data_IF_601870350234
#
_entry.id   IF_601870350234
#
_cell.length_a   1.000
_cell.length_b   1.000
_cell.length_c   1.000
_cell.angle_alpha   90.00
_cell.angle_beta   90.00
_cell.angle_gamma   90.00
#
_symmetry.space_group_name_H-M   'P 1'
#
loop_
_entity.id
_entity.type
_entity.pdbx_description
1 polymer ?
#
# COMPACT_ATOMS: atom_id res chain seq x y z
N UNK A 1 -18.93 -2.62 20.88
CA UNK A 1 -18.79 -1.72 19.81
C UNK A 1 -17.40 -1.93 19.30
N UNK A 2 -16.87 -2.01 18.42
CA UNK A 2 -15.51 -2.25 17.68
C UNK A 2 -14.95 -0.56 17.05
N UNK A 3 -15.95 0.14 16.67
CA UNK A 3 -16.08 1.59 16.64
C UNK A 3 -15.04 2.31 17.80
N UNK A 4 -15.85 1.87 19.33
CA UNK A 4 -15.37 2.82 20.31
C UNK A 4 -13.68 2.04 20.62
N UNK A 5 -13.63 1.30 20.69
CA UNK A 5 -12.42 0.39 20.45
C UNK A 5 -11.47 1.63 19.39
N UNK A 6 -11.66 1.52 18.53
CA UNK A 6 -10.86 2.01 17.56
C UNK A 6 -10.56 3.59 17.84
N UNK A 7 -11.61 4.20 18.37
CA UNK A 7 -11.36 5.76 18.76
C UNK A 7 -10.64 5.71 20.54
N UNK A 8 -10.92 4.71 20.94
CA UNK A 8 -10.03 4.98 22.14
C UNK A 8 -8.21 4.76 22.02
N UNK A 9 -7.81 3.61 21.06
CA UNK A 9 -6.70 3.22 20.37
C UNK A 9 -6.53 3.87 19.80
N UNK A 10 -6.99 5.02 18.98
CA UNK A 10 -6.22 6.36 18.08
C UNK A 10 -5.96 7.66 19.42
N UNK A 11 -6.61 7.27 20.68
CA UNK A 11 -6.51 8.29 21.88
C UNK A 11 -4.99 8.15 22.83
N UNK A 12 -5.10 6.75 22.55
CA UNK A 12 -3.80 6.29 23.62
C UNK A 12 -2.63 6.35 22.34
N UNK A 13 -2.69 6.39 21.77
CA UNK A 13 -1.94 6.58 20.19
C UNK A 13 -1.26 7.85 20.61
N UNK A 14 -2.17 8.97 20.93
CA UNK A 14 -2.04 10.53 21.43
C UNK A 14 -2.33 10.94 19.80
N UNK A 15 -3.37 10.18 18.94
CA UNK A 15 -3.39 10.79 17.61
C UNK A 15 -2.62 10.10 16.68
N UNK A 16 -1.25 9.62 16.85
CA UNK A 16 -0.40 9.24 15.98
C UNK A 16 -1.06 7.78 15.64
N UNK A 17 -1.41 7.74 14.25
CA UNK A 17 -1.93 6.18 13.83
C UNK A 17 -0.96 6.41 12.49
N UNK A 18 -0.48 5.12 12.82
CA UNK A 18 0.68 4.81 11.47
C UNK A 18 -0.23 3.90 9.66
N UNK A 19 -0.40 4.54 9.28
CA UNK A 19 -1.15 3.74 8.06
C UNK A 19 -2.61 3.84 8.21
N UNK A 20 -3.37 4.67 8.70
CA UNK A 20 -4.82 5.47 8.36
C UNK A 20 -5.44 4.21 9.51
N UNK A 21 -6.58 4.26 9.32
CA UNK A 21 -7.53 3.83 9.57
C UNK A 21 -6.80 1.74 9.33
N UNK A 22 -6.26 1.41 8.21
CA UNK A 22 -5.91 0.19 8.58
C UNK A 22 -5.10 0.04 9.45
N UNK A 23 -4.21 0.45 10.03
CA UNK A 23 -3.44 0.44 11.12
C UNK A 23 -3.97 0.70 12.56
N UNK A 24 -5.28 1.35 12.80
CA UNK A 24 -6.09 0.74 13.51
C UNK A 24 -6.35 -0.54 13.42
N UNK A 25 -7.51 -0.70 12.63
CA UNK A 25 -8.21 -2.03 12.48
C UNK A 25 -7.61 -3.16 13.10
N UNK A 26 -6.19 -3.06 12.39
CA UNK A 26 -5.16 -4.56 12.67
C UNK A 26 -5.14 -4.17 13.76
N UNK A 27 -4.78 -3.10 14.62
CA UNK A 27 -4.19 -3.11 16.08
C UNK A 27 -5.42 -3.41 16.56
N UNK A 28 -6.54 -3.13 16.56
CA UNK A 28 -7.83 -3.10 17.23
C UNK A 28 -8.45 -4.73 17.26
N UNK A 29 -8.26 -5.43 16.39
CA UNK A 29 -8.66 -6.63 15.59
C UNK A 29 -7.43 -7.67 15.77
N UNK A 30 -6.37 -7.63 16.56
CA UNK A 30 -5.08 -8.50 16.61
C UNK A 30 -5.70 -9.82 17.04
N UNK A 31 -5.24 -11.09 16.51
CA UNK A 31 -5.68 -12.02 16.91
C UNK A 31 -7.39 -12.73 16.66
N UNK A 32 -7.74 -11.58 15.57
CA UNK A 32 -9.05 -11.81 15.66
C UNK A 32 -9.86 -11.58 13.83
N UNK A 33 -8.36 -11.76 12.97
CA UNK A 33 -8.40 -11.21 11.69
C UNK A 33 -8.33 -12.58 10.84
N UNK A 34 -9.64 -12.77 9.74
CA UNK A 34 -9.30 -14.06 9.31
C UNK A 34 -8.69 -14.04 7.95
N UNK A 35 -8.13 -15.04 7.17
CA UNK A 35 -7.75 -14.32 5.92
C UNK A 35 -8.34 -15.24 4.63
N UNK A 36 -8.71 -13.92 4.05
CA UNK A 36 -8.90 -14.13 2.75
C UNK A 36 -8.53 -14.22 1.37
N UNK A 37 -8.63 -15.48 0.39
CA UNK A 37 -7.94 -15.79 -0.44
C UNK A 37 -7.78 -14.45 -1.44
N UNK A 38 -6.10 -14.12 -1.89
CA UNK A 38 -5.67 -12.78 -2.52
C UNK A 38 -6.40 -12.86 -3.66
N UNK A 39 -7.21 -13.41 -4.25
CA UNK A 39 -8.44 -13.11 -5.74
C UNK A 39 -8.99 -11.59 -4.76
N UNK A 40 -9.37 -11.45 -3.65
CA UNK A 40 -10.24 -10.33 -3.10
C UNK A 40 -9.53 -9.19 -2.83
N UNK A 41 -8.07 -9.43 -3.05
CA UNK A 41 -7.51 -7.99 -2.81
C UNK A 41 -5.87 -7.95 -3.53
N UNK A 42 -5.77 -7.88 -4.82
CA UNK A 42 -5.00 -7.67 -6.03
C UNK A 42 -4.55 -6.92 -6.09
N UNK A 43 -3.64 -6.66 -5.15
CA UNK A 43 -2.81 -4.97 -5.03
C UNK A 43 -1.67 -4.79 -6.18
N UNK A 44 -1.88 -3.88 -6.36
CA UNK A 44 -0.58 -3.23 -8.05
C UNK A 44 0.85 -3.53 -7.48
N UNK A 45 1.22 -3.73 -6.05
CA UNK A 45 2.70 -4.17 -5.82
C UNK A 45 3.02 -6.31 -6.19
N UNK A 46 2.09 -6.81 -6.01
CA UNK A 46 1.84 -7.94 -6.68
C UNK A 46 2.28 -8.37 -8.02
N UNK A 47 1.23 -7.22 -8.85
CA UNK A 47 1.72 -7.29 -10.16
C UNK A 47 2.88 -6.62 -10.04
N UNK A 48 3.69 -5.62 -9.64
CA UNK A 48 5.02 -4.77 -9.80
C UNK A 48 6.20 -6.43 -9.74
N UNK A 49 5.75 -7.12 -8.77
CA UNK A 49 6.99 -8.39 -8.37
C UNK A 49 6.52 -9.58 -8.15
N UNK A 50 7.68 -10.64 -8.82
CA UNK A 50 7.11 -11.95 -8.42
C UNK A 50 6.94 -12.38 -6.73
N UNK A 51 6.37 -13.42 -7.06
CA UNK A 51 6.28 -14.17 -5.29
C UNK A 51 7.62 -13.80 -4.87
N UNK A 52 9.01 -14.37 -4.99
CA UNK A 52 10.17 -14.08 -4.50
C UNK A 52 11.12 -12.56 -4.42
N UNK A 53 10.42 -11.90 -5.38
CA UNK A 53 10.61 -10.50 -5.01
C UNK A 53 9.90 -9.94 -3.91
N UNK A 54 8.74 -10.07 -4.36
CA UNK A 54 8.00 -9.58 -3.00
C UNK A 54 8.46 -9.82 -1.58
N UNK A 55 8.74 -11.37 -1.80
CA UNK A 55 9.00 -11.77 -0.18
C UNK A 55 10.57 -11.18 -0.04
N UNK A 56 11.13 -11.16 -0.93
CA UNK A 56 12.49 -10.02 -0.65
C UNK A 56 12.35 -8.69 -0.26
N UNK A 57 11.50 -8.07 -0.87
CA UNK A 57 10.81 -6.70 -0.56
C UNK A 57 10.11 -6.25 0.54
N UNK A 58 9.40 -7.80 1.19
CA UNK A 58 8.58 -7.14 2.48
C UNK A 58 8.71 -7.94 3.60
N UNK A 59 9.57 -8.82 3.13
CA UNK A 59 9.98 -10.15 4.13
C UNK A 59 8.68 -10.09 5.34
N UNK A 60 7.45 -10.81 5.04
CA UNK A 60 6.41 -10.96 5.88
C UNK A 60 6.79 -12.07 6.78
N UNK A 61 6.60 -12.08 7.91
CA UNK A 61 6.64 -13.04 9.02
C UNK A 61 5.70 -14.38 9.03
N UNK A 62 4.33 -13.44 7.92
CA UNK A 62 3.03 -14.40 7.04
C UNK A 62 2.90 -14.26 6.01
N UNK A 63 2.35 -14.73 4.85
CA UNK A 63 2.46 -14.34 3.72
C UNK A 63 1.20 -15.61 3.02
N UNK A 64 0.82 -15.35 1.91
CA UNK A 64 0.13 -16.29 1.03
C UNK A 64 1.16 -17.27 0.13
N UNK A 65 0.73 -18.61 -0.07
CA UNK A 65 1.35 -19.20 -1.01
C UNK A 65 1.49 -19.17 -2.11
N UNK A 66 2.71 -19.49 -2.82
CA UNK A 66 3.14 -19.42 -4.00
C UNK A 66 2.26 -19.34 -4.36
N UNK A 67 1.60 -20.48 -4.98
CA UNK A 67 0.17 -20.93 -6.14
C UNK A 67 -0.60 -20.26 -5.55
N UNK A 68 -1.58 -19.40 -4.47
CA UNK A 68 -2.21 -18.38 -4.30
C UNK A 68 -2.07 -17.36 -4.76
N UNK A 69 -0.76 -16.83 -4.79
CA UNK A 69 -0.66 -15.38 -5.34
C UNK A 69 -0.52 -15.42 -6.57
N UNK A 70 0.49 -17.06 -7.70
CA UNK A 70 0.16 -16.72 -9.10
C UNK A 70 -1.53 -17.12 -9.09
N UNK A 71 -2.27 -17.43 -8.91
CA UNK A 71 -3.39 -17.73 -9.14
C UNK A 71 -4.39 -16.47 -8.75
N UNK A 72 -4.22 -15.70 -7.71
CA UNK A 72 -4.48 -14.89 -7.90
C UNK A 72 -4.02 -13.64 -9.15
N UNK A 73 -2.79 -13.44 -9.57
CA UNK A 73 -2.57 -12.77 -10.75
C UNK A 73 -3.67 -12.68 -12.30
N UNK A 74 -3.68 -14.32 -12.19
CA UNK A 74 -4.36 -14.94 -13.30
C UNK A 74 -5.85 -14.70 -13.03
N UNK A 75 -6.16 -14.64 -11.99
CA UNK A 75 -7.63 -14.66 -12.18
C UNK A 75 -8.18 -13.83 -11.20
N UNK A 76 -7.62 -12.67 -11.09
CA UNK A 76 -8.36 -11.40 -9.80
C UNK A 76 -9.64 -11.40 -9.66
N UNK A 77 -10.27 -11.45 -8.62
CA UNK A 77 -12.04 -10.90 -8.85
C UNK A 77 -12.01 -9.93 -8.03
N UNK A 78 -11.27 -9.02 -7.25
CA UNK A 78 -11.01 -7.69 -7.34
C UNK A 78 -9.49 -7.02 -7.37
N UNK A 79 -9.24 -5.71 -7.99
CA UNK A 79 -7.75 -5.51 -8.67
C UNK A 79 -8.09 -4.42 -7.08
N UNK A 80 -6.95 -3.66 -6.20
CA UNK A 80 -6.77 -2.88 -5.76
C UNK A 80 -5.49 -1.57 -6.22
N UNK A 81 -6.50 -0.74 -7.06
CA UNK A 81 -5.04 -0.10 -7.16
C UNK A 81 -4.54 1.05 -6.28
N UNK A 82 -3.09 -0.16 -5.96
CA UNK A 82 -2.30 1.15 -4.85
C UNK A 82 -1.14 1.42 -5.26
N UNK A 83 -0.93 2.69 -4.79
CA UNK A 83 0.20 3.57 -5.59
C UNK A 83 1.58 2.91 -4.33
N UNK A 84 2.44 2.18 -5.15
CA UNK A 84 3.80 1.73 -4.49
C UNK A 84 5.19 2.86 -5.17
N UNK A 85 6.27 2.10 -4.86
CA UNK A 85 7.42 3.05 -5.39
C UNK A 85 7.87 2.43 -7.05
N UNK A 86 6.68 1.31 -7.29
CA UNK A 86 7.46 0.91 -8.50
C UNK A 86 6.45 0.98 -9.77
N UNK A 87 4.74 1.27 -9.11
CA UNK A 87 3.92 1.75 -9.99
C UNK A 87 3.36 2.78 -8.77
N UNK A 88 3.15 4.21 -9.70
CA UNK A 88 2.81 5.38 -8.80
C UNK A 88 1.24 5.74 -9.33
N UNK A 89 1.11 5.29 -11.17
CA UNK A 89 -0.37 6.08 -11.29
C UNK A 89 -1.31 5.11 -11.05
N UNK A 90 -2.77 5.41 -11.60
CA UNK A 90 -4.01 4.68 -11.89
C UNK A 90 -4.15 4.89 -12.74
N UNK A 91 -5.21 3.64 -12.91
CA UNK A 91 -5.81 3.40 -14.35
C UNK A 91 -6.60 4.70 -15.12
N UNK A 92 -7.09 5.47 -14.27
CA UNK A 92 -7.87 7.19 -14.47
C UNK A 92 -7.13 8.42 -14.32
N UNK A 93 -5.27 7.82 -14.64
CA UNK A 93 -4.54 8.56 -15.40
C UNK A 93 -3.91 8.59 -16.45
N UNK A 94 -3.51 9.14 -17.10
CA UNK A 94 -2.66 9.04 -18.62
C UNK A 94 -1.53 8.97 -18.10
N UNK A 95 -1.17 7.49 -19.52
CA UNK A 95 0.17 6.80 -19.11
C UNK A 95 0.19 5.64 -18.47
N UNK A 96 -1.07 5.35 -17.75
CA UNK A 96 -0.58 4.25 -16.31
C UNK A 96 -0.35 2.96 -17.15
N UNK A 97 1.12 2.60 -16.34
CA UNK A 97 1.44 1.31 -16.44
C UNK A 97 1.16 0.07 -15.94
N UNK A 98 -0.19 0.15 -14.92
CA UNK A 98 -0.72 -0.95 -14.64
C UNK A 98 -1.00 -2.10 -15.33
N UNK A 99 -0.67 -3.25 -15.77
CA UNK A 99 -1.62 -4.23 -16.14
C UNK A 99 -2.47 -4.15 -16.47
N UNK A 100 -3.80 -4.43 -15.20
CA UNK A 100 -5.08 -4.03 -14.97
C UNK A 100 -5.72 -2.97 -15.79
N UNK A 101 -4.69 -1.61 -16.62
CA UNK A 101 -5.31 -0.28 -17.10
C UNK A 101 -6.42 -0.71 -17.63
N UNK A 102 -6.53 -1.79 -18.79
CA UNK A 102 -7.60 -2.26 -20.30
C UNK A 102 -8.56 -2.02 -19.75
N UNK A 103 -8.50 -3.42 -18.49
CA UNK A 103 -10.03 -3.66 -18.02
C UNK A 103 -10.22 -2.70 -17.33
N UNK A 104 -9.95 -1.81 -16.60
CA UNK A 104 -10.20 -0.44 -16.15
C UNK A 104 -11.07 0.20 -16.86
N UNK A 105 -10.23 0.67 -18.05
CA UNK A 105 -11.05 1.62 -19.23
C UNK A 105 -12.50 0.86 -19.84
N UNK A 106 -11.93 -0.33 -20.15
CA UNK A 106 -13.02 -0.94 -21.09
C UNK A 106 -14.69 -0.95 -19.99
N UNK A 107 -14.40 -1.11 -18.78
CA UNK A 107 -15.36 -1.21 -17.77
C UNK A 107 -15.53 0.19 -17.42
N UNK A 108 -14.90 1.46 -17.26
CA UNK A 108 -15.20 2.78 -17.54
C UNK A 108 -16.05 3.48 -18.96
N UNK A 109 -15.56 2.46 -19.87
CA UNK A 109 -16.22 2.87 -21.17
C UNK A 109 -18.00 2.39 -20.81
N UNK A 110 -18.31 1.86 -19.77
CA UNK A 110 -19.81 1.70 -19.74
C UNK A 110 -20.73 2.41 -18.95
N UNK A 111 -19.58 3.21 -18.15
CA UNK A 111 -20.34 3.86 -16.81
C UNK A 111 -20.33 5.71 -17.17
N UNK A 112 -21.29 6.01 -16.78
CA UNK A 112 -21.34 7.61 -16.70
C UNK A 112 -20.22 8.02 -16.95
N UNK A 113 -19.17 7.93 -16.95
CA UNK A 113 -17.63 8.94 -16.74
C UNK A 113 -17.02 8.24 -17.96
N UNK A 114 -17.94 7.45 -19.15
CA UNK A 114 -16.86 7.15 -19.79
C UNK A 114 -16.08 8.04 -21.05
N UNK A 115 -16.86 9.20 -20.77
CA UNK A 115 -16.39 10.34 -21.76
C UNK A 115 -15.27 11.54 -20.87
N UNK A 116 -15.70 11.30 -19.70
CA UNK A 116 -14.62 12.56 -18.76
C UNK A 116 -12.78 12.10 -19.28
N UNK A 117 -12.50 13.33 -19.10
CA UNK A 117 -10.54 13.24 -19.16
C UNK A 117 -10.05 12.61 -18.81
N UNK A 118 -8.91 11.78 -18.56
CA UNK A 118 -8.41 10.99 -18.19
C UNK A 118 -7.19 12.21 -17.46
N UNK A 119 -6.96 11.81 -16.11
CA UNK A 119 -6.53 12.74 -15.07
C UNK A 119 -4.90 13.27 -15.12
N UNK A 120 -4.24 14.19 -15.02
CA UNK A 120 -2.71 14.06 -15.61
C UNK A 120 -2.40 13.43 -14.14
N UNK A 121 -0.79 13.21 -15.05
CA UNK A 121 0.02 12.44 -13.57
C UNK A 121 0.32 13.70 -12.90
N UNK A 122 -0.27 14.20 -11.48
CA UNK A 122 -0.35 14.73 -10.82
C UNK A 122 0.86 14.12 -9.45
N UNK A 123 2.08 13.04 -9.64
CA UNK A 123 2.62 12.30 -8.68
C UNK A 123 3.31 13.51 -7.87
N UNK A 124 3.71 13.59 -6.93
CA UNK A 124 4.55 13.83 -5.98
C UNK A 124 6.33 14.00 -6.59
N UNK A 125 6.76 15.14 -6.76
CA UNK A 125 7.71 14.94 -7.58
C UNK A 125 8.91 14.36 -6.91
N UNK A 126 8.83 13.89 -5.75
CA UNK A 126 9.79 12.51 -4.74
C UNK A 126 9.35 11.37 -5.04
N UNK A 127 8.45 11.22 -5.40
CA UNK A 127 7.58 9.66 -5.76
C UNK A 127 8.01 9.70 -6.70
N UNK A 128 7.81 10.14 -7.72
CA UNK A 128 8.24 10.50 -9.15
C UNK A 128 9.74 10.00 -9.51
N UNK A 129 10.41 11.06 -8.53
CA UNK A 129 11.75 10.65 -8.85
C UNK A 129 12.78 9.33 -8.59
N UNK A 130 11.38 9.12 -7.23
CA UNK A 130 11.78 7.42 -6.08
C UNK A 130 11.54 6.32 -7.59
N UNK A 131 10.17 6.12 -8.15
CA UNK A 131 9.73 5.52 -8.81
C UNK A 131 10.87 5.41 -10.09
N UNK A 132 11.16 6.71 -11.19
CA UNK A 132 11.96 6.79 -12.20
C UNK A 132 13.73 5.96 -12.17
N UNK A 133 14.31 6.33 -10.24
CA UNK A 133 15.34 5.60 -10.51
C UNK A 133 15.30 4.29 -9.93
N UNK A 134 14.12 3.98 -9.21
CA UNK A 134 13.80 2.37 -9.23
C UNK A 134 13.75 1.64 -10.78
N UNK A 135 13.22 2.45 -11.82
CA UNK A 135 13.38 1.70 -13.08
C UNK A 135 14.69 1.91 -13.50
N UNK A 136 15.53 3.06 -13.59
CA UNK A 136 16.91 3.25 -13.81
C UNK A 136 17.91 2.44 -13.07
N UNK A 137 17.87 1.75 -12.32
CA UNK A 137 18.27 0.40 -11.76
C UNK A 137 18.31 -0.62 -12.00
N UNK A 138 18.82 -1.83 -12.10
CA UNK A 138 18.83 -3.38 -11.36
C UNK A 138 17.54 -3.75 -10.84
N UNK A 139 16.80 -4.26 -11.46
CA UNK A 139 14.86 -4.50 -10.06
C UNK A 139 15.61 -5.09 -9.20
N UNK A 140 16.69 -6.13 -8.70
CA UNK A 140 16.91 -6.96 -8.15
C UNK A 140 17.77 -5.65 -7.12
N UNK A 141 18.40 -4.51 -6.89
CA UNK A 141 19.06 -3.68 -6.55
C UNK A 141 17.82 -2.49 -5.99
N UNK A 142 17.02 -2.15 -7.00
CA UNK A 142 16.13 -1.59 -6.06
C UNK A 142 14.96 -2.05 -4.74
N UNK A 143 14.52 -3.49 -4.99
CA UNK A 143 14.28 -4.24 -4.10
C UNK A 143 14.91 -4.45 -3.19
N UNK A 144 16.45 -4.61 -3.08
CA UNK A 144 17.02 -4.58 -1.96
C UNK A 144 17.45 -2.73 -0.93
N UNK A 145 17.36 -1.98 -1.81
CA UNK A 145 17.08 -0.85 -1.30
C UNK A 145 16.26 -0.62 -0.43
N UNK A 146 14.97 -0.99 -1.53
CA UNK A 146 13.37 -0.58 -0.84
C UNK A 146 13.50 -1.58 0.66
N UNK A 147 13.37 -2.62 0.47
CA UNK A 147 13.68 -3.75 1.83
C UNK A 147 14.31 -2.78 2.79
N UNK A 148 15.75 -2.46 2.86
CA UNK A 148 16.44 -1.84 3.88
C UNK A 148 14.99 -0.62 3.99
N UNK A 149 14.61 0.03 3.80
CA UNK A 149 13.64 1.41 3.87
C UNK A 149 12.44 0.92 4.53
N UNK A 150 11.98 -0.45 4.59
CA UNK A 150 10.90 -1.09 4.53
C UNK A 150 10.82 -1.68 5.98
N UNK A 151 12.13 -2.26 6.62
CA UNK A 151 12.58 -2.78 7.70
C UNK A 151 13.21 -2.18 8.17
N UNK A 152 14.23 -0.84 7.96
CA UNK A 152 15.10 -0.21 9.47
C UNK A 152 13.97 1.21 9.01
N UNK A 153 14.34 1.86 7.99
CA UNK A 153 13.67 3.52 8.04
C UNK A 153 12.54 3.66 8.18
N UNK A 154 11.31 3.18 8.22
CA UNK A 154 9.78 3.45 8.61
C UNK A 154 9.81 2.75 10.01
N UNK A 155 9.99 1.79 10.50
CA UNK A 155 9.95 1.40 11.73
C UNK A 155 10.96 2.12 13.27
N UNK A 156 11.65 2.95 12.48
CA UNK A 156 12.53 4.15 13.33
C UNK A 156 11.52 5.24 13.04
N UNK A 157 11.24 6.07 12.00
CA UNK A 157 10.23 6.39 11.93
C UNK A 157 9.00 6.90 12.43
N UNK A 158 8.30 5.64 12.73
CA UNK A 158 7.25 5.39 13.27
C UNK A 158 7.70 5.51 14.89
N UNK A 159 8.72 4.71 15.41
CA UNK A 159 8.84 4.98 17.03
C UNK A 159 9.21 6.38 17.28
N UNK A 160 10.03 7.38 16.55
CA UNK A 160 10.23 8.43 16.77
C UNK A 160 8.82 9.23 16.74
N UNK A 161 7.84 9.19 15.61
CA UNK A 161 6.96 9.91 15.61
C UNK A 161 6.05 9.43 16.70
N UNK A 162 5.59 8.33 17.32
CA UNK A 162 5.01 7.87 18.23
C UNK A 162 5.03 9.06 19.31
N UNK A 163 6.78 8.93 19.81
CA UNK A 163 7.27 10.01 21.46
C UNK A 163 7.26 11.33 20.45
N UNK A 164 6.98 11.94 19.34
CA UNK A 164 6.72 12.85 19.18
C UNK A 164 5.56 13.53 19.56
N UNK A 165 4.82 12.73 19.00
CA UNK A 165 3.25 12.88 19.51
C UNK A 165 2.74 12.68 21.08
N UNK A 166 3.11 11.82 21.53
CA UNK A 166 3.08 11.77 23.09
C UNK A 166 3.41 12.80 24.01
N UNK A 167 4.85 13.56 23.15
CA UNK A 167 5.56 14.54 24.06
C UNK A 167 4.38 15.95 23.40
N UNK A 168 3.80 16.08 22.30
CA UNK A 168 3.39 17.03 22.14
C UNK A 168 1.28 17.35 22.64
N UNK A 169 0.77 16.26 22.83
CA UNK A 169 -0.44 15.63 23.45
C UNK A 169 0.20 16.16 25.26
N UNK A 170 0.85 15.45 25.94
CA UNK A 170 1.16 16.43 27.20
C UNK A 170 1.46 18.15 27.30
N UNK A 171 2.11 18.40 26.26
CA UNK A 171 2.07 20.06 26.31
C UNK A 171 0.85 20.57 26.27
N UNK A 172 0.25 20.34 25.16
CA UNK A 172 -1.11 20.42 25.33
C UNK A 172 -2.34 20.56 26.40
N UNK A 173 -2.38 19.81 27.12
CA UNK A 173 -2.67 19.10 28.52
C UNK A 173 -2.34 19.50 29.83
N UNK A 174 -0.99 20.58 29.65
CA UNK A 174 -0.61 21.44 30.77
C UNK A 174 -0.92 22.53 30.60
#
# INVERSE_FOLDING_TARGET
NIGKKCVRYMKDMHGYVPINAQGVMNAVMDGKIGVLSPKFNVYSLMYAFTYDEYKRLRQPTYYYKREEFEEALSDPFIVHYMTCFYLDERPWMKDCKHPMTNDYLDIRAKTPWANEPLWDNVSKPVRKAYCDFCHAIPKSMAIWISSIIYEYYLPAKHERMKKKYAKNDMIRKA
#
